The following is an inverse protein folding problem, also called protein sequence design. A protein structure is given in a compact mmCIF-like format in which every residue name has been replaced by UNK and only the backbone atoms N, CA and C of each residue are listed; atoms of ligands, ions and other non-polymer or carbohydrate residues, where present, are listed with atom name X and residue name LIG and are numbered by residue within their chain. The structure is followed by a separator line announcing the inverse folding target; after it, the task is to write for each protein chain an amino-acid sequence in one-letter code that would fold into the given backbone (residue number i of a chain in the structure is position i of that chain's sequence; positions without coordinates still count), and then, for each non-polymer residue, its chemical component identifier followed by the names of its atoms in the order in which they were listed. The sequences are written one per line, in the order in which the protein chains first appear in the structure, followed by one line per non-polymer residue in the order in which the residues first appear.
data_IF_196102074169
#
_entry.id   IF_196102074169
#
_cell.length_a   1.000
_cell.length_b   1.000
_cell.length_c   1.000
_cell.angle_alpha   90.00
_cell.angle_beta   90.00
_cell.angle_gamma   90.00
#
_symmetry.space_group_name_H-M   'P 1'
#
loop_
_entity.id
_entity.type
_entity.pdbx_description
1 polymer ?
#
# COMPACT_ATOMS: atom_id res chain seq x y z
N UNK A 1 112.53 -31.22 15.04
CA UNK A 1 112.55 -30.42 13.99
C UNK A 1 112.79 -30.24 12.55
N UNK A 2 112.63 -30.27 11.97
CA UNK A 2 112.96 -30.12 10.66
C UNK A 2 113.32 -28.66 10.06
N UNK A 3 114.43 -29.07 9.36
CA UNK A 3 115.34 -27.65 8.97
C UNK A 3 115.47 -27.74 7.33
N UNK A 4 115.30 -26.81 6.43
CA UNK A 4 115.83 -26.64 5.34
C UNK A 4 117.37 -26.02 5.14
N UNK A 5 118.62 -27.13 4.80
CA UNK A 5 119.98 -26.73 4.81
C UNK A 5 120.56 -26.67 3.24
N UNK A 6 120.88 -25.45 3.41
CA UNK A 6 121.33 -24.69 1.81
C UNK A 6 122.85 -24.72 2.41
N UNK A 7 123.50 -25.90 1.33
CA UNK A 7 125.09 -25.80 1.78
C UNK A 7 125.55 -25.13 0.00
N UNK A 8 126.37 -24.50 0.84
CA UNK A 8 127.13 -23.42 -0.69
C UNK A 8 128.74 -24.00 -0.03
N UNK A 9 129.68 -24.32 -1.33
CA UNK A 9 131.09 -24.27 -1.10
C UNK A 9 131.45 -22.84 -1.49
N UNK A 10 132.79 -22.88 -0.28
CA UNK A 10 133.63 -21.35 -0.17
C UNK A 10 134.65 -22.15 -1.41
N UNK A 11 134.80 -21.07 -2.41
CA UNK A 11 135.96 -20.82 -3.14
C UNK A 11 137.44 -20.92 -2.42
N UNK A 12 137.86 -21.61 -2.36
CA UNK A 12 139.43 -22.04 -2.03
C UNK A 12 139.71 -22.55 -0.83
N UNK A 13 138.60 -23.30 -0.10
CA UNK A 13 138.62 -23.70 0.90
C UNK A 13 137.36 -25.01 1.23
N UNK A 14 138.63 -26.08 1.93
CA UNK A 14 137.71 -27.63 1.97
C UNK A 14 136.85 -27.72 2.93
N UNK A 15 135.87 -26.21 3.05
CA UNK A 15 134.81 -25.92 4.23
C UNK A 15 133.31 -25.29 3.33
N UNK A 16 132.46 -26.31 3.93
CA UNK A 16 131.27 -26.02 3.24
C UNK A 16 130.30 -25.14 4.14
N UNK A 17 129.80 -24.23 3.64
CA UNK A 17 128.66 -23.22 5.00
C UNK A 17 127.37 -23.95 4.65
N UNK A 18 126.94 -24.93 5.94
CA UNK A 18 125.62 -24.93 5.37
C UNK A 18 124.05 -24.26 6.25
N UNK A 19 123.73 -23.10 5.46
CA UNK A 19 122.91 -22.78 6.59
C UNK A 19 121.35 -23.52 6.56
N UNK A 20 121.16 -23.46 8.24
CA UNK A 20 120.23 -24.03 7.88
C UNK A 20 118.86 -23.01 9.09
N UNK A 21 117.74 -23.23 7.69
CA UNK A 21 116.50 -22.36 8.17
C UNK A 21 115.55 -23.27 8.69
N UNK A 22 114.84 -23.23 10.20
CA UNK A 22 113.61 -23.67 10.44
C UNK A 22 112.99 -24.22 9.17
N UNK A 23 112.15 -24.99 8.98
CA UNK A 23 110.97 -25.28 8.18
C UNK A 23 109.74 -25.08 9.08
N UNK A 24 109.66 -24.77 10.13
CA UNK A 24 108.69 -24.74 10.82
C UNK A 24 108.18 -23.11 10.76
N UNK A 25 108.91 -22.12 10.64
CA UNK A 25 108.55 -20.76 10.67
C UNK A 25 107.76 -20.44 9.13
N UNK A 26 108.50 -21.31 8.29
CA UNK A 26 108.28 -21.13 6.78
C UNK A 26 106.65 -21.77 6.69
N UNK A 27 106.60 -23.15 7.17
CA UNK A 27 104.95 -23.78 7.15
C UNK A 27 104.55 -23.09 8.12
N UNK A 28 104.63 -22.13 8.93
CA UNK A 28 103.44 -21.35 9.65
C UNK A 28 103.22 -20.44 8.76
N UNK A 29 104.37 -19.48 8.43
CA UNK A 29 103.86 -18.59 6.95
C UNK A 29 103.02 -18.95 6.08
N UNK A 30 103.21 -19.74 5.42
CA UNK A 30 102.35 -20.63 4.63
C UNK A 30 101.06 -21.19 4.83
N UNK A 31 101.13 -21.54 6.04
CA UNK A 31 99.64 -21.87 6.52
C UNK A 31 99.05 -20.99 7.03
N UNK A 32 99.14 -19.47 7.74
CA UNK A 32 98.57 -18.59 7.68
C UNK A 32 98.10 -17.72 6.52
N UNK A 33 99.03 -17.64 5.32
CA UNK A 33 98.50 -17.35 3.94
C UNK A 33 97.81 -17.97 3.39
N UNK A 34 97.59 -19.12 3.20
CA UNK A 34 96.51 -20.33 2.97
C UNK A 34 95.79 -20.05 3.82
N UNK A 35 95.48 -19.52 4.91
CA UNK A 35 94.13 -19.56 5.52
C UNK A 35 93.60 -18.03 5.29
N UNK A 36 94.10 -17.27 5.17
CA UNK A 36 93.48 -15.84 4.81
C UNK A 36 92.95 -15.73 3.77
N UNK A 37 93.89 -17.07 2.79
CA UNK A 37 93.33 -16.71 1.23
C UNK A 37 92.50 -17.60 0.81
N UNK A 38 91.84 -18.56 1.95
CA UNK A 38 90.81 -19.34 1.99
C UNK A 38 89.85 -18.64 2.49
N UNK A 39 90.02 -17.76 3.53
CA UNK A 39 89.09 -17.01 4.24
C UNK A 39 88.67 -16.11 3.08
N UNK A 40 89.57 -15.47 2.50
CA UNK A 40 89.02 -14.55 1.35
C UNK A 40 88.14 -15.16 0.12
N UNK A 41 88.53 -16.36 -0.44
CA UNK A 41 87.68 -16.55 -1.05
C UNK A 41 86.08 -17.31 -0.49
N UNK A 42 86.16 -17.84 0.77
CA UNK A 42 84.82 -17.83 1.67
C UNK A 42 83.83 -16.53 1.51
N UNK A 43 84.50 -15.52 1.89
CA UNK A 43 84.04 -14.21 2.23
C UNK A 43 83.17 -14.01 0.55
N UNK A 44 84.36 -13.99 -0.67
CA UNK A 44 83.64 -13.67 -1.79
C UNK A 44 82.41 -14.70 -2.18
N UNK A 45 82.81 -16.11 -1.65
CA UNK A 45 81.74 -16.98 -2.33
C UNK A 45 80.05 -16.53 -1.28
N UNK A 46 80.26 -16.01 -0.15
CA UNK A 46 79.03 -15.24 0.76
C UNK A 46 78.73 -14.43 0.27
N UNK A 47 79.39 -13.46 -0.45
CA UNK A 47 79.24 -12.17 -0.81
C UNK A 47 78.55 -12.24 -1.98
N UNK A 48 78.75 -13.63 -3.06
CA UNK A 48 78.33 -13.83 -4.05
C UNK A 48 76.72 -14.37 -4.52
N UNK A 49 76.42 -15.70 -2.80
CA UNK A 49 75.67 -15.65 -2.76
C UNK A 49 74.35 -15.06 -2.21
N UNK A 50 74.96 -14.13 -1.07
CA UNK A 50 74.27 -13.15 -0.30
C UNK A 50 73.74 -12.07 -1.34
N UNK A 51 74.26 -11.57 -2.81
CA UNK A 51 73.92 -10.88 -3.79
C UNK A 51 73.14 -11.74 -4.46
N UNK A 52 73.24 -12.65 -5.14
CA UNK A 52 72.54 -13.62 -5.75
C UNK A 52 70.96 -13.67 -5.30
N UNK A 53 71.13 -14.03 -3.70
CA UNK A 53 69.09 -13.62 -3.00
C UNK A 53 69.06 -12.45 -2.81
N UNK A 54 69.89 -11.27 -2.68
CA UNK A 54 68.97 -10.32 -2.70
C UNK A 54 68.35 -9.82 -4.04
N UNK A 55 69.22 -10.26 -5.71
CA UNK A 55 68.58 -9.99 -6.74
C UNK A 55 67.41 -10.74 -7.17
N UNK A 56 67.46 -12.16 -6.34
CA UNK A 56 66.15 -12.78 -6.71
C UNK A 56 64.92 -12.09 -5.71
N UNK A 57 65.23 -11.84 -4.28
CA UNK A 57 64.27 -11.29 -3.91
C UNK A 57 63.65 -9.87 -4.43
N UNK A 58 64.30 -9.10 -5.17
CA UNK A 58 63.91 -7.77 -5.77
C UNK A 58 63.69 -8.13 -7.35
N UNK A 59 63.87 -8.80 -7.80
CA UNK A 59 62.85 -9.42 -8.74
C UNK A 59 61.53 -10.08 -8.73
N UNK A 60 61.40 -10.94 -7.30
CA UNK A 60 59.92 -11.16 -6.90
C UNK A 60 59.25 -10.14 -6.72
N UNK A 61 59.79 -9.32 -6.06
CA UNK A 61 59.37 -8.19 -5.67
C UNK A 61 58.61 -7.21 -6.34
N UNK A 62 59.50 -6.94 -7.35
CA UNK A 62 59.21 -6.12 -8.63
C UNK A 62 58.06 -6.74 -9.73
N UNK A 63 57.83 -8.23 -10.07
CA UNK A 63 57.42 -8.85 -10.54
C UNK A 63 55.65 -8.83 -10.00
N UNK A 64 56.04 -9.33 -8.40
CA UNK A 64 54.63 -8.96 -7.75
C UNK A 64 54.28 -7.33 -7.47
N UNK A 65 54.43 -6.46 -7.48
CA UNK A 65 54.11 -5.21 -7.88
C UNK A 65 53.56 -4.58 -9.16
N UNK A 66 54.36 -5.02 -9.98
CA UNK A 66 53.61 -5.34 -11.35
C UNK A 66 52.40 -6.01 -11.71
N UNK A 67 51.90 -7.37 -11.20
CA UNK A 67 51.35 -8.32 -10.90
C UNK A 67 49.77 -7.19 -10.39
N UNK A 68 50.08 -6.48 -8.95
CA UNK A 68 49.59 -6.63 -8.42
C UNK A 68 49.09 -4.76 -9.08
N UNK A 69 49.76 -3.82 -9.45
CA UNK A 69 49.13 -2.82 -9.98
C UNK A 69 48.62 -3.15 -11.58
N UNK A 70 48.79 -3.95 -12.28
CA UNK A 70 48.07 -4.29 -13.23
C UNK A 70 46.48 -4.88 -13.21
N UNK A 71 46.32 -6.13 -11.70
CA UNK A 71 45.43 -6.28 -11.36
C UNK A 71 44.64 -5.33 -10.75
N UNK A 72 45.26 -4.58 -10.18
CA UNK A 72 44.33 -2.87 -9.78
C UNK A 72 43.77 -2.17 -10.61
N UNK A 73 44.53 -2.35 -11.94
CA UNK A 73 43.94 -1.45 -12.86
C UNK A 73 42.75 -1.90 -13.69
N UNK A 74 43.15 -3.51 -13.59
CA UNK A 74 41.67 -4.10 -14.10
C UNK A 74 40.71 -4.06 -13.53
N UNK A 75 40.94 -4.08 -12.05
CA UNK A 75 39.73 -3.98 -10.99
C UNK A 75 38.81 -2.62 -11.58
N UNK A 76 39.78 -1.54 -11.34
CA UNK A 76 39.49 0.11 -11.58
C UNK A 76 38.38 0.32 -12.71
N UNK A 77 39.12 -0.45 -14.30
CA UNK A 77 38.17 -0.56 -15.34
C UNK A 77 36.94 -0.95 -14.95
N UNK A 78 36.97 -2.57 -14.86
CA UNK A 78 35.61 -2.82 -14.00
C UNK A 78 34.69 -2.31 -13.48
N UNK A 79 35.11 -1.71 -12.13
CA UNK A 79 34.24 -0.88 -11.31
C UNK A 79 33.60 0.45 -11.83
N UNK A 80 34.57 1.09 -12.97
CA UNK A 80 33.54 2.50 -13.61
C UNK A 80 33.18 1.75 -14.73
N UNK A 81 33.07 1.08 -15.42
CA UNK A 81 32.21 0.04 -16.45
C UNK A 81 30.82 -0.27 -15.42
N UNK A 82 30.94 -0.68 -14.57
CA UNK A 82 29.81 -1.59 -13.75
C UNK A 82 29.07 0.11 -13.42
N UNK A 83 29.50 0.70 -12.57
CA UNK A 83 28.94 1.91 -12.58
C UNK A 83 28.19 2.72 -13.40
N UNK A 84 29.16 2.75 -14.33
CA UNK A 84 28.36 3.38 -15.58
C UNK A 84 26.78 2.77 -16.19
N UNK A 85 27.68 1.49 -16.34
CA UNK A 85 26.08 0.42 -16.82
C UNK A 85 25.05 0.65 -16.07
N UNK A 86 25.02 0.44 -14.13
CA UNK A 86 24.52 1.18 -13.27
C UNK A 86 23.35 2.21 -13.29
N UNK A 87 24.53 3.07 -13.43
CA UNK A 87 23.90 4.27 -13.11
C UNK A 87 22.64 4.42 -14.94
N UNK A 88 23.29 4.29 -16.00
CA UNK A 88 22.44 3.86 -16.79
C UNK A 88 21.19 3.16 -16.92
N UNK A 89 21.15 2.40 -16.11
CA UNK A 89 20.32 1.67 -16.04
C UNK A 89 19.14 2.19 -15.06
N UNK A 90 19.78 2.73 -13.97
CA UNK A 90 18.96 3.31 -13.01
C UNK A 90 18.07 4.42 -13.59
N UNK A 91 18.87 5.35 -14.16
CA UNK A 91 17.88 6.59 -15.08
C UNK A 91 17.05 5.89 -16.12
N UNK A 92 17.04 4.87 -16.96
CA UNK A 92 16.07 4.22 -17.47
C UNK A 92 14.96 3.62 -16.85
N UNK A 93 15.40 2.86 -15.91
CA UNK A 93 14.53 2.47 -14.76
C UNK A 93 13.34 4.05 -14.36
N UNK A 94 14.43 4.93 -13.79
CA UNK A 94 13.23 5.97 -13.09
C UNK A 94 12.70 6.37 -14.12
N UNK A 95 12.87 6.26 -15.85
CA UNK A 95 12.05 7.30 -17.14
C UNK A 95 11.30 6.26 -17.36
N UNK A 96 10.80 4.76 -16.85
CA UNK A 96 9.78 3.92 -17.42
C UNK A 96 8.89 3.87 -15.87
N UNK A 97 9.35 4.26 -14.66
CA UNK A 97 8.54 4.66 -13.62
C UNK A 97 7.94 5.63 -13.52
N UNK A 98 8.36 7.17 -14.40
CA UNK A 98 7.68 7.94 -14.50
C UNK A 98 6.78 7.96 -15.56
N UNK A 99 7.15 7.28 -16.43
CA UNK A 99 6.21 7.07 -17.75
C UNK A 99 4.69 6.12 -17.14
N UNK A 100 5.02 4.91 -16.61
CA UNK A 100 4.46 4.05 -15.90
C UNK A 100 3.03 4.96 -15.23
N UNK A 101 3.67 5.68 -14.17
CA UNK A 101 2.59 6.90 -13.30
C UNK A 101 2.15 7.77 -13.86
N UNK A 102 2.29 8.32 -15.30
CA UNK A 102 1.91 9.32 -16.35
C UNK A 102 0.41 8.17 -16.83
N UNK A 103 1.07 7.17 -17.14
CA UNK A 103 -0.48 6.09 -18.14
C UNK A 103 -1.22 6.22 -16.67
N UNK A 104 -0.85 5.19 -15.55
CA UNK A 104 -1.91 5.13 -14.70
C UNK A 104 -2.36 6.30 -14.08
N UNK A 105 -1.93 7.50 -14.00
CA UNK A 105 -3.12 8.84 -13.47
C UNK A 105 -3.95 8.71 -14.54
N UNK A 106 -3.67 9.06 -16.09
CA UNK A 106 -4.41 9.35 -17.31
C UNK A 106 -5.39 8.13 -17.25
N UNK A 107 -5.18 7.03 -16.81
CA UNK A 107 -6.00 5.86 -17.26
C UNK A 107 -7.14 6.11 -16.35
N UNK A 108 -6.84 6.52 -14.84
CA UNK A 108 -7.32 6.61 -13.92
C UNK A 108 -8.56 7.80 -14.11
N UNK A 109 -8.10 8.96 -14.63
CA UNK A 109 -8.94 10.29 -14.71
C UNK A 109 -10.11 9.93 -15.93
N UNK A 110 -9.49 8.92 -16.85
CA UNK A 110 -9.82 8.72 -18.00
C UNK A 110 -11.44 7.90 -17.23
N UNK A 111 -11.26 6.67 -16.48
CA UNK A 111 -12.32 5.82 -15.97
C UNK A 111 -13.01 6.98 -15.28
N UNK A 112 -12.58 7.39 -14.44
CA UNK A 112 -13.64 8.34 -13.34
C UNK A 112 -14.06 9.17 -14.32
N UNK A 113 -13.96 9.51 -15.73
CA UNK A 113 -15.01 10.62 -16.57
C UNK A 113 -15.95 9.56 -16.94
N UNK A 114 -15.13 8.19 -17.44
CA UNK A 114 -16.61 7.49 -18.33
C UNK A 114 -17.31 7.01 -17.39
N UNK A 115 -16.97 6.43 -15.54
CA UNK A 115 -18.15 6.50 -14.68
C UNK A 115 -18.98 7.43 -14.29
N UNK A 116 -18.72 8.84 -14.60
CA UNK A 116 -19.60 10.32 -14.44
C UNK A 116 -20.29 10.34 -15.90
N UNK A 117 -19.63 9.98 -17.10
CA UNK A 117 -20.64 10.09 -18.25
C UNK A 117 -21.74 8.37 -18.16
N UNK A 118 -21.36 7.70 -17.47
CA UNK A 118 -22.22 6.66 -17.50
C UNK A 118 -23.49 7.00 -16.41
N UNK A 119 -23.07 7.88 -15.23
CA UNK A 119 -24.09 8.17 -14.52
C UNK A 119 -25.35 9.32 -14.69
N UNK A 120 -24.49 10.07 -15.66
CA UNK A 120 -25.03 11.43 -16.53
C UNK A 120 -26.38 10.95 -17.47
N UNK A 121 -25.83 9.99 -18.15
CA UNK A 121 -26.26 9.24 -19.22
C UNK A 121 -27.88 8.51 -18.79
N UNK A 122 -27.19 7.36 -17.46
CA UNK A 122 -28.59 7.10 -16.71
C UNK A 122 -29.38 7.70 -16.35
N UNK A 123 -29.15 8.65 -15.84
CA UNK A 123 -30.06 10.12 -15.27
C UNK A 123 -31.03 10.49 -16.64
N UNK A 124 -29.52 10.60 -17.70
CA UNK A 124 -30.44 11.41 -18.88
C UNK A 124 -31.69 10.61 -19.74
N UNK A 125 -31.26 9.10 -19.52
CA UNK A 125 -32.31 8.18 -19.60
C UNK A 125 -33.72 7.63 -19.03
N UNK A 126 -33.46 8.32 -17.69
CA UNK A 126 -34.37 8.00 -16.87
C UNK A 126 -35.07 9.24 -16.36
N UNK A 127 -34.53 10.38 -17.32
CA UNK A 127 -35.47 12.27 -16.84
C UNK A 127 -37.11 12.11 -17.27
N UNK A 128 -37.29 11.08 -17.81
CA UNK A 128 -38.96 10.90 -17.84
C UNK A 128 -39.94 10.59 -16.89
N UNK A 129 -39.50 9.26 -15.93
CA UNK A 129 -39.49 8.85 -14.62
C UNK A 129 -38.89 9.94 -13.94
N UNK A 130 -38.16 10.29 -13.42
CA UNK A 130 -37.51 11.72 -12.95
C UNK A 130 -38.53 12.47 -12.96
N UNK A 131 -39.06 13.09 -13.86
CA UNK A 131 -39.93 13.88 -14.03
C UNK A 131 -41.72 13.31 -14.23
N UNK A 132 -41.75 12.41 -13.97
CA UNK A 132 -43.19 11.50 -13.49
C UNK A 132 -43.29 11.57 -11.95
N UNK A 133 -42.09 11.21 -11.07
CA UNK A 133 -42.13 10.92 -9.74
C UNK A 133 -42.11 12.23 -9.20
N UNK A 134 -42.08 13.29 -9.50
CA UNK A 134 -41.46 14.84 -9.45
C UNK A 134 -43.22 15.43 -9.55
N UNK A 135 -43.72 14.91 -10.26
CA UNK A 135 -44.98 15.14 -10.78
C UNK A 135 -46.29 14.88 -9.90
N UNK A 136 -46.06 13.57 -9.74
CA UNK A 136 -47.26 12.88 -8.92
C UNK A 136 -47.33 13.60 -7.58
N UNK A 137 -46.38 14.12 -6.14
CA UNK A 137 -46.26 14.50 -5.26
C UNK A 137 -46.92 16.10 -5.66
N UNK A 138 -46.32 16.52 -6.49
CA UNK A 138 -47.03 18.04 -7.11
C UNK A 138 -48.26 18.18 -7.24
N UNK A 139 -48.72 17.12 -7.95
CA UNK A 139 -50.10 17.06 -8.08
C UNK A 139 -51.27 17.04 -6.99
N UNK A 140 -50.20 16.00 -6.29
CA UNK A 140 -51.36 16.01 -4.61
C UNK A 140 -51.29 17.51 -3.70
N UNK A 141 -50.11 18.03 -3.70
CA UNK A 141 -49.72 18.73 -2.73
C UNK A 141 -50.75 20.20 -3.32
N UNK A 142 -51.24 20.31 -4.94
CA UNK A 142 -51.88 20.92 -5.80
C UNK A 142 -53.50 20.73 -5.08
N UNK A 143 -53.68 19.39 -5.04
CA UNK A 143 -55.27 19.13 -4.58
C UNK A 143 -55.65 19.27 -3.29
N UNK A 144 -54.43 18.40 -2.54
CA UNK A 144 -54.83 18.53 -0.86
C UNK A 144 -54.71 20.36 0.00
N UNK A 145 -53.43 20.94 -1.30
CA UNK A 145 -53.73 22.57 -0.36
C UNK A 145 -55.53 23.34 -1.04
N UNK A 146 -55.82 22.80 -2.27
CA UNK A 146 -57.25 23.44 -2.86
C UNK A 146 -58.34 23.09 -1.59
N UNK A 147 -58.16 21.50 -1.62
CA UNK A 147 -59.01 20.97 -0.06
C UNK A 147 -59.00 21.74 0.65
N UNK A 148 -57.61 22.16 1.60
CA UNK A 148 -57.65 22.72 2.75
C UNK A 148 -58.11 23.57 3.01
N UNK A 149 -57.81 24.63 1.77
CA UNK A 149 -58.92 25.65 1.99
C UNK A 149 -60.47 26.20 2.02
N UNK A 150 -61.45 24.89 1.20
CA UNK A 150 -62.56 24.26 1.35
C UNK A 150 -62.87 23.86 2.93
N UNK A 151 -61.66 22.68 3.37
CA UNK A 151 -62.00 22.46 4.81
C UNK A 151 -62.15 23.51 5.83
N UNK A 152 -61.07 24.96 5.57
CA UNK A 152 -60.97 25.84 6.49
C UNK A 152 -62.40 26.94 6.58
N UNK A 153 -63.02 26.90 5.25
CA UNK A 153 -64.47 27.52 4.76
C UNK A 153 -65.62 27.01 5.86
N UNK A 154 -65.39 25.63 5.68
CA UNK A 154 -66.54 25.02 6.36
C UNK A 154 -66.21 25.02 7.40
N UNK A 155 -64.97 25.21 8.40
CA UNK A 155 -64.97 24.96 9.95
C UNK A 155 -64.42 23.57 10.31
N UNK A 156 -64.47 22.80 9.10
CA UNK A 156 -63.86 21.24 9.45
C UNK A 156 -61.77 21.69 9.78
N UNK A 157 -61.70 21.71 10.89
CA UNK A 157 -60.14 22.03 11.20
C UNK A 157 -59.25 20.84 11.51
N UNK A 158 -60.45 19.58 11.68
CA UNK A 158 -59.44 18.72 11.72
C UNK A 158 -58.91 18.08 10.47
N UNK A 159 -59.87 17.46 9.49
CA UNK A 159 -59.64 17.59 8.16
C UNK A 159 -58.74 17.94 7.28
N UNK A 160 -58.54 20.15 7.36
CA UNK A 160 -57.76 20.91 7.52
C UNK A 160 -56.33 20.32 7.43
N UNK A 161 -56.02 20.09 8.97
CA UNK A 161 -54.95 19.82 9.78
C UNK A 161 -54.52 18.09 9.25
N UNK A 162 -55.17 17.36 9.27
CA UNK A 162 -54.48 16.49 8.62
C UNK A 162 -54.24 16.37 7.15
N UNK A 163 -54.74 17.43 6.06
CA UNK A 163 -54.30 17.62 4.75
C UNK A 163 -52.86 18.16 4.88
N UNK A 164 -52.64 19.23 5.41
CA UNK A 164 -51.50 19.66 5.93
C UNK A 164 -50.22 18.86 6.41
N UNK A 165 -50.48 17.94 7.70
CA UNK A 165 -49.69 16.88 7.67
C UNK A 165 -49.19 16.49 6.26
N UNK A 166 -50.24 15.80 5.56
CA UNK A 166 -49.63 14.97 4.37
C UNK A 166 -49.35 16.12 3.44
N UNK A 167 -49.75 17.15 3.35
CA UNK A 167 -48.38 18.15 2.26
C UNK A 167 -46.97 18.16 3.13
N UNK A 168 -46.98 18.31 4.01
CA UNK A 168 -45.22 18.25 4.58
C UNK A 168 -44.77 16.90 4.56
N UNK A 169 -45.68 15.34 4.61
CA UNK A 169 -45.04 14.75 4.69
C UNK A 169 -44.48 14.51 2.91
N UNK A 170 -45.01 15.40 1.64
CA UNK A 170 -44.54 14.74 0.62
C UNK A 170 -44.24 16.06 -0.02
N UNK A 171 -43.64 17.16 0.73
CA UNK A 171 -41.96 18.15 0.68
C UNK A 171 -41.39 17.51 0.93
N UNK A 172 -41.28 16.92 2.27
CA UNK A 172 -40.18 15.91 2.74
C UNK A 172 -39.87 14.68 1.96
N UNK A 173 -40.54 14.25 1.15
CA UNK A 173 -40.29 12.99 0.15
C UNK A 173 -39.78 13.36 -1.04
N UNK A 174 -40.05 14.73 -1.96
CA UNK A 174 -39.49 15.40 -2.94
C UNK A 174 -38.02 16.05 -2.46
N UNK A 175 -38.06 16.26 -1.10
CA UNK A 175 -36.36 16.87 -0.98
C UNK A 175 -35.64 15.77 -1.15
N UNK A 176 -36.08 14.41 -0.21
CA UNK A 176 -35.46 12.93 -0.38
C UNK A 176 -34.92 12.97 -1.69
N UNK A 177 -36.09 12.72 -2.79
CA UNK A 177 -35.44 12.40 -4.31
C UNK A 177 -34.21 13.48 -5.11
N UNK A 178 -35.05 14.40 -4.11
CA UNK A 178 -33.93 15.53 -5.01
C UNK A 178 -32.45 15.92 -4.93
N UNK A 179 -32.31 15.04 -3.17
CA UNK A 179 -30.85 15.31 -2.44
C UNK A 179 -30.48 13.62 -3.08
N UNK A 180 -31.41 12.68 -3.18
CA UNK A 180 -30.22 11.86 -3.90
C UNK A 180 -29.82 11.98 -4.98
N UNK A 181 -30.63 12.69 -6.23
CA UNK A 181 -30.37 13.03 -7.59
C UNK A 181 -28.70 14.18 -7.56
N UNK A 182 -29.23 14.65 -6.71
CA UNK A 182 -28.41 15.72 -6.69
C UNK A 182 -26.56 14.34 -6.05
N UNK A 183 -26.65 13.87 -4.96
CA UNK A 183 -25.68 12.83 -4.29
C UNK A 183 -25.36 11.72 -5.38
N UNK A 184 -26.14 11.33 -6.49
CA UNK A 184 -25.90 10.65 -7.47
C UNK A 184 -24.73 11.48 -8.78
N UNK A 185 -25.36 12.58 -8.87
CA UNK A 185 -24.83 13.74 -10.03
C UNK A 185 -23.63 13.81 -9.72
N UNK A 186 -22.94 14.00 -8.29
CA UNK A 186 -21.83 14.80 -7.64
C UNK A 186 -20.76 13.81 -7.89
N UNK A 187 -19.68 14.45 -8.54
CA UNK A 187 -18.10 14.10 -8.61
C UNK A 187 -17.55 13.51 -7.05
N UNK A 188 -17.52 13.02 -6.61
CA UNK A 188 -16.49 12.42 -5.51
C UNK A 188 -15.11 12.75 -5.19
N UNK A 189 -14.98 13.35 -4.36
CA UNK A 189 -13.60 13.59 -4.30
C UNK A 189 -13.43 12.89 -2.72
N UNK A 190 -12.53 11.60 -3.54
CA UNK A 190 -12.43 10.11 -2.52
C UNK A 190 -11.26 10.26 -1.51
N UNK A 191 -11.24 11.38 -1.03
CA UNK A 191 -10.21 11.22 -0.11
C UNK A 191 -10.90 11.70 1.44
N UNK A 192 -11.51 11.05 2.10
CA UNK A 192 -12.31 11.63 3.67
C UNK A 192 -11.98 10.53 4.25
N UNK A 193 -11.41 10.63 5.68
CA UNK A 193 -11.84 9.51 6.65
C UNK A 193 -12.99 9.77 7.65
N UNK A 194 -13.67 8.78 7.99
CA UNK A 194 -14.98 8.37 8.30
C UNK A 194 -14.98 7.88 10.17
N UNK A 195 -15.11 8.10 10.93
CA UNK A 195 -15.33 7.54 12.14
C UNK A 195 -17.05 6.81 12.16
N UNK A 196 -16.42 5.76 12.20
CA UNK A 196 -18.14 4.74 12.09
C UNK A 196 -18.91 4.50 12.99
N UNK A 197 -18.08 4.83 14.49
CA UNK A 197 -18.99 5.15 15.47
C UNK A 197 -19.72 6.43 15.45
N UNK A 198 -19.59 7.74 14.90
CA UNK A 198 -19.63 8.80 14.32
C UNK A 198 -20.89 8.61 13.58
N UNK A 199 -21.00 7.70 12.36
CA UNK A 199 -21.66 8.18 11.28
C UNK A 199 -22.76 7.07 11.54
N UNK A 200 -22.57 5.74 12.59
CA UNK A 200 -23.61 4.99 12.88
C UNK A 200 -24.44 6.34 13.45
N UNK A 201 -24.33 6.88 15.22
CA UNK A 201 -24.78 7.33 15.79
C UNK A 201 -25.33 8.59 15.12
N UNK A 202 -25.04 9.63 14.08
CA UNK A 202 -25.73 10.10 13.26
C UNK A 202 -27.05 9.33 12.43
N UNK A 203 -27.02 8.27 11.84
CA UNK A 203 -27.82 7.64 11.11
C UNK A 203 -28.70 7.02 12.26
N UNK A 204 -28.72 6.47 12.95
CA UNK A 204 -29.66 6.46 14.09
C UNK A 204 -30.20 7.21 14.79
N UNK A 205 -29.78 8.54 15.00
CA UNK A 205 -30.28 10.01 15.04
C UNK A 205 -31.40 10.07 14.00
N UNK A 206 -31.12 10.46 12.99
CA UNK A 206 -31.62 10.58 11.80
C UNK A 206 -33.10 9.77 11.54
N UNK A 207 -32.41 8.43 12.12
CA UNK A 207 -33.98 7.61 11.98
C UNK A 207 -35.26 7.40 13.19
N UNK A 208 -34.62 8.36 14.14
CA UNK A 208 -34.81 7.92 15.58
C UNK A 208 -36.19 7.80 15.99
N UNK A 209 -37.30 8.98 15.29
CA UNK A 209 -38.83 8.85 15.31
C UNK A 209 -39.25 7.25 14.38
N UNK A 210 -38.80 6.58 13.61
CA UNK A 210 -39.31 5.76 12.76
C UNK A 210 -38.77 4.75 13.79
N UNK A 211 -37.68 4.74 14.21
CA UNK A 211 -37.28 3.47 15.55
C UNK A 211 -38.50 3.28 16.33
N UNK A 212 -38.69 4.42 16.85
CA UNK A 212 -39.73 4.52 18.28
C UNK A 212 -40.99 3.98 17.77
N UNK A 213 -41.63 4.51 16.14
CA UNK A 213 -42.81 3.98 15.88
C UNK A 213 -42.75 2.81 15.88
N UNK A 214 -41.68 2.19 14.92
CA UNK A 214 -41.53 0.32 14.54
C UNK A 214 -41.34 -0.46 15.79
N UNK A 215 -40.73 0.42 17.16
CA UNK A 215 -40.18 -0.37 18.53
C UNK A 215 -39.55 -1.51 18.13
N UNK A 216 -38.58 -0.96 17.27
CA UNK A 216 -37.24 -2.13 16.48
C UNK A 216 -36.09 -1.93 17.91
N UNK A 217 -35.85 -3.40 18.31
CA UNK A 217 -34.72 -3.81 19.16
C UNK A 217 -33.55 -3.51 18.34
N UNK A 218 -32.57 -2.83 18.49
CA UNK A 218 -31.12 -2.57 18.06
C UNK A 218 -30.20 -3.47 18.63
N UNK A 219 -29.46 -3.92 18.27
CA UNK A 219 -28.37 -4.73 18.33
C UNK A 219 -27.20 -4.46 17.90
N UNK A 220 -26.25 -3.54 18.52
CA UNK A 220 -25.12 -3.08 18.06
C UNK A 220 -23.75 -3.70 18.67
N UNK A 221 -22.90 -4.37 17.81
CA UNK A 221 -21.65 -5.08 17.93
C UNK A 221 -20.75 -4.50 17.13
N UNK A 222 -20.02 -3.12 17.30
CA UNK A 222 -19.19 -2.68 16.87
C UNK A 222 -18.04 -1.99 17.42
N UNK A 223 -17.11 -2.47 16.14
CA UNK A 223 -15.04 -1.74 17.15
C UNK A 223 -15.08 -0.09 16.40
N UNK A 224 -14.34 0.58 17.47
CA UNK A 224 -14.28 1.93 17.05
C UNK A 224 -13.11 2.06 16.16
N UNK A 225 -13.27 2.15 14.82
CA UNK A 225 -12.24 2.34 13.65
C UNK A 225 -12.47 3.69 12.66
N UNK A 226 -11.56 3.52 11.78
CA UNK A 226 -11.55 5.18 11.21
C UNK A 226 -11.64 4.29 9.51
N UNK A 227 -12.55 4.78 8.90
CA UNK A 227 -12.82 4.15 7.43
C UNK A 227 -12.05 5.19 6.74
N UNK A 228 -11.80 4.49 5.29
CA UNK A 228 -11.45 5.29 4.23
C UNK A 228 -12.25 5.72 3.25
N UNK A 229 -13.31 6.89 4.12
CA UNK A 229 -14.43 7.34 3.09
C UNK A 229 -14.94 8.84 3.55
N UNK A 230 -15.48 9.34 3.00
CA UNK A 230 -16.04 10.32 3.64
C UNK A 230 -17.12 10.48 5.03
N UNK A 231 -17.35 10.94 5.52
CA UNK A 231 -18.04 11.00 7.01
C UNK A 231 -19.25 11.17 6.57
N UNK A 232 -20.15 12.14 5.47
CA UNK A 232 -21.24 12.39 4.68
C UNK A 232 -21.91 11.32 3.89
N UNK A 233 -20.75 10.86 3.54
CA UNK A 233 -20.92 9.50 2.37
C UNK A 233 -21.19 7.99 3.09
N UNK A 234 -20.20 8.10 4.62
CA UNK A 234 -20.95 6.91 5.76
C UNK A 234 -22.18 7.10 6.23
N UNK A 235 -22.72 8.05 6.55
CA UNK A 235 -23.92 8.37 7.40
C UNK A 235 -24.46 7.80 6.07
N UNK A 236 -24.86 8.58 4.53
CA UNK A 236 -26.04 8.12 3.91
C UNK A 236 -25.85 6.94 3.49
N UNK A 237 -24.44 5.80 3.40
CA UNK A 237 -24.71 4.48 3.27
C UNK A 237 -25.88 4.00 4.57
N UNK A 238 -25.27 4.22 5.60
CA UNK A 238 -25.85 4.03 6.80
C UNK A 238 -27.70 4.13 6.80
N UNK A 239 -28.07 5.66 6.54
CA UNK A 239 -29.52 5.60 7.01
C UNK A 239 -30.33 4.86 5.63
N UNK A 240 -29.27 4.93 4.33
CA UNK A 240 -29.97 3.89 3.62
C UNK A 240 -30.31 2.83 4.22
N UNK A 241 -28.97 2.00 4.53
CA UNK A 241 -29.50 0.65 4.64
C UNK A 241 -30.19 0.38 5.80
N UNK A 242 -30.19 1.01 6.92
CA UNK A 242 -30.73 1.02 8.29
C UNK A 242 -32.60 1.54 8.13
N UNK A 243 -32.69 2.48 7.23
CA UNK A 243 -33.86 3.13 6.67
C UNK A 243 -34.73 1.88 5.54
N UNK A 244 -33.85 1.17 4.68
CA UNK A 244 -34.74 -0.37 4.26
C UNK A 244 -34.88 -1.26 4.71
N UNK A 245 -34.19 -1.51 6.05
CA UNK A 245 -34.39 -2.60 7.15
C UNK A 245 -35.43 -2.33 7.86
N UNK A 246 -36.07 -0.88 8.54
CA UNK A 246 -37.16 -0.58 8.85
C UNK A 246 -38.43 -0.29 8.33
N UNK A 247 -38.37 -0.50 6.90
CA UNK A 247 -39.37 -0.39 5.71
C UNK A 247 -39.54 -1.97 5.93
N UNK A 248 -38.66 -3.09 5.44
CA UNK A 248 -38.67 -4.00 5.37
C UNK A 248 -39.27 -5.10 6.49
N UNK A 249 -39.39 -4.23 7.80
CA UNK A 249 -39.96 -4.60 9.22
C UNK A 249 -41.27 -4.39 9.07
N UNK A 250 -41.62 -3.46 8.64
CA UNK A 250 -42.94 -2.80 8.89
C UNK A 250 -44.37 -3.30 8.79
N UNK A 251 -45.22 -3.57 9.61
CA UNK A 251 -46.19 -4.51 9.70
C UNK A 251 -46.18 -5.79 9.98
N UNK A 252 -44.67 -6.66 10.32
CA UNK A 252 -44.66 -8.05 10.78
C UNK A 252 -45.58 -8.28 12.22
N UNK A 253 -45.62 -9.44 12.06
CA UNK A 253 -46.27 -10.47 13.18
C UNK A 253 -45.08 -10.04 14.45
N UNK A 254 -43.94 -10.42 14.00
CA UNK A 254 -42.22 -10.49 14.93
C UNK A 254 -42.36 -9.32 15.38
N UNK A 255 -41.49 -8.94 16.68
CA UNK A 255 -40.46 -8.00 17.22
C UNK A 255 -39.97 -7.74 16.15
N UNK A 256 -40.09 -6.28 15.68
CA UNK A 256 -39.04 -5.61 14.67
C UNK A 256 -37.03 -6.16 15.51
N UNK A 257 -36.19 -6.37 14.75
CA UNK A 257 -34.91 -6.45 15.29
C UNK A 257 -34.10 -6.56 14.13
N UNK A 258 -33.12 -5.13 14.46
CA UNK A 258 -31.90 -4.58 14.18
C UNK A 258 -30.85 -5.04 14.43
N UNK A 259 -29.54 -5.17 13.73
CA UNK A 259 -28.51 -6.08 13.92
C UNK A 259 -27.39 -5.00 13.26
N UNK A 260 -26.41 -4.27 13.76
CA UNK A 260 -25.08 -3.77 13.48
C UNK A 260 -24.23 -4.19 13.87
N UNK A 261 -23.57 -5.20 12.90
CA UNK A 261 -22.21 -5.72 13.67
C UNK A 261 -20.96 -5.68 12.60
N UNK A 262 -19.82 -5.67 13.31
CA UNK A 262 -18.66 -5.17 12.72
C UNK A 262 -17.41 -5.92 12.74
N UNK A 263 -16.77 -6.45 12.31
CA UNK A 263 -15.36 -6.89 12.17
C UNK A 263 -14.24 -6.34 11.18
N UNK A 264 -13.32 -6.75 12.14
CA UNK A 264 -12.23 -6.52 11.38
C UNK A 264 -11.76 -7.56 10.22
N UNK A 265 -11.71 -7.25 8.76
CA UNK A 265 -10.91 -8.70 8.17
C UNK A 265 -10.02 -7.55 7.38
N UNK A 266 -8.83 -8.30 7.35
CA UNK A 266 -7.51 -7.97 6.63
C UNK A 266 -6.91 -6.54 6.89
N UNK A 267 -7.18 -5.73 5.67
CA UNK A 267 -6.94 -4.74 5.88
C UNK A 267 -8.36 -3.81 5.50
N UNK A 268 -9.73 -4.57 5.68
CA UNK A 268 -11.15 -3.86 5.45
C UNK A 268 -11.91 -4.37 6.80
N UNK A 269 -12.64 -3.34 7.19
CA UNK A 269 -13.76 -3.51 8.09
C UNK A 269 -15.30 -4.24 7.01
N UNK A 270 -15.70 -5.31 7.81
CA UNK A 270 -16.71 -5.82 7.17
C UNK A 270 -18.17 -5.11 8.19
N UNK A 271 -18.95 -4.63 7.59
CA UNK A 271 -19.64 -4.09 8.66
C UNK A 271 -20.81 -4.76 7.81
N UNK A 272 -21.83 -5.69 8.75
CA UNK A 272 -23.29 -6.06 8.34
C UNK A 272 -24.65 -5.71 9.18
N UNK A 273 -25.36 -4.55 8.29
CA UNK A 273 -26.52 -4.20 8.59
C UNK A 273 -27.73 -5.52 8.77
N UNK A 274 -28.17 -6.42 9.39
CA UNK A 274 -28.58 -7.26 9.31
C UNK A 274 -30.72 -6.68 10.02
N UNK A 275 -32.02 -6.97 9.04
CA UNK A 275 -32.88 -7.52 9.73
C UNK A 275 -33.54 -8.60 10.04
N UNK A 276 -34.82 -8.48 10.87
CA UNK A 276 -35.52 -9.79 10.92
C UNK A 276 -36.50 -10.03 9.82
N UNK A 277 -36.64 -9.16 9.08
CA UNK A 277 -38.06 -9.01 8.32
C UNK A 277 -38.52 -10.32 7.21
N UNK A 278 -39.63 -10.04 6.12
CA UNK A 278 -39.91 -11.20 5.19
C UNK A 278 -38.52 -11.79 4.35
N UNK A 279 -37.57 -11.19 4.40
CA UNK A 279 -36.79 -11.14 3.32
C UNK A 279 -36.71 -11.01 1.61
N UNK A 280 -36.24 -11.24 0.68
CA UNK A 280 -36.22 -10.81 -0.58
C UNK A 280 -36.63 -11.67 -1.13
N UNK A 281 -37.52 -11.91 -2.42
CA UNK A 281 -37.67 -13.20 -3.48
C UNK A 281 -36.92 -13.44 -4.18
N UNK A 282 -36.48 -14.46 -4.21
CA UNK A 282 -35.23 -15.07 -5.03
C UNK A 282 -35.56 -14.28 -6.69
N UNK A 283 -36.20 -14.06 -7.01
CA UNK A 283 -36.40 -13.41 -8.28
C UNK A 283 -36.08 -11.80 -8.43
N UNK A 284 -35.96 -11.48 -7.55
CA UNK A 284 -35.93 -9.62 -7.04
C UNK A 284 -34.03 -10.16 -6.20
N UNK A 285 -33.84 -11.11 -6.49
CA UNK A 285 -32.01 -10.52 -5.54
C UNK A 285 -31.30 -10.35 -6.56
N UNK A 286 -31.14 -10.82 -7.70
CA UNK A 286 -30.50 -10.72 -8.90
C UNK A 286 -30.62 -9.29 -8.94
N UNK A 287 -31.65 -8.20 -9.05
CA UNK A 287 -31.60 -7.23 -9.41
C UNK A 287 -31.74 -6.11 -8.28
N UNK A 288 -31.24 -5.99 -7.29
CA UNK A 288 -31.43 -5.33 -6.08
C UNK A 288 -30.40 -4.17 -6.11
N UNK A 289 -29.85 -3.89 -7.04
CA UNK A 289 -28.33 -3.16 -7.07
C UNK A 289 -28.60 -2.58 -8.57
N UNK A 290 -29.53 -2.57 -9.18
CA UNK A 290 -29.99 -2.37 -10.53
C UNK A 290 -30.94 -0.67 -10.15
N UNK A 291 -30.19 -0.03 -11.00
CA UNK A 291 -31.21 1.77 -10.78
C UNK A 291 -32.57 1.08 -10.83
N UNK A 292 -33.10 1.82 -10.21
CA UNK A 292 -34.97 2.17 -10.23
C UNK A 292 -35.60 0.63 -9.74
N UNK A 293 -34.81 -0.32 -9.31
CA UNK A 293 -35.37 -1.42 -9.39
C UNK A 293 -36.18 -1.78 -7.48
N UNK A 294 -37.30 -1.77 -7.03
CA UNK A 294 -37.99 -1.66 -6.46
C UNK A 294 -39.07 -2.43 -6.00
N UNK A 295 -39.15 -3.54 -5.02
CA UNK A 295 -40.18 -4.48 -4.51
C UNK A 295 -41.51 -3.48 -3.85
N UNK A 296 -41.25 -2.39 -2.99
CA UNK A 296 -42.33 -2.56 -1.96
C UNK A 296 -42.81 -1.50 -2.79
N UNK A 297 -44.72 -1.61 -2.38
CA UNK A 297 -45.77 -1.61 -3.35
C UNK A 297 -45.72 -0.17 -3.28
N UNK A 298 -46.29 0.53 -4.67
CA UNK A 298 -46.65 1.86 -4.65
C UNK A 298 -45.75 2.90 -4.51
N UNK A 299 -45.19 4.21 -4.39
CA UNK A 299 -44.64 5.20 -4.26
C UNK A 299 -43.45 5.65 -3.07
N UNK A 300 -43.30 4.08 -2.60
CA UNK A 300 -42.23 4.20 -1.31
C UNK A 300 -41.13 4.38 -1.80
N UNK A 301 -40.61 3.87 -2.49
CA UNK A 301 -39.03 4.12 -3.04
C UNK A 301 -38.83 3.64 -4.75
N UNK A 302 -37.49 5.24 -5.00
CA UNK A 302 -36.86 5.12 -6.47
C UNK A 302 -36.22 4.21 -6.66
N UNK A 303 -36.00 3.00 -6.16
CA UNK A 303 -34.83 1.93 -6.44
C UNK A 303 -33.75 2.64 -6.43
N UNK A 304 -33.14 3.84 -6.25
CA UNK A 304 -31.94 4.82 -6.48
C UNK A 304 -30.79 4.18 -4.79
N UNK A 305 -31.97 3.92 -3.94
CA UNK A 305 -31.03 3.89 -2.79
C UNK A 305 -29.76 2.82 -2.30
N UNK A 306 -29.87 1.57 -2.79
CA UNK A 306 -28.57 0.10 -2.89
C UNK A 306 -27.88 0.76 -3.84
N UNK A 307 -28.67 0.81 -5.28
CA UNK A 307 -27.37 1.44 -6.19
C UNK A 307 -26.68 2.61 -5.73
N UNK A 308 -27.10 3.49 -5.49
CA UNK A 308 -26.35 4.93 -4.96
C UNK A 308 -25.13 4.44 -3.26
N UNK A 309 -25.80 3.44 -3.09
CA UNK A 309 -25.12 3.35 -1.44
C UNK A 309 -23.69 2.28 -1.96
N UNK A 310 -23.93 0.99 -2.95
CA UNK A 310 -22.63 0.29 -3.89
C UNK A 310 -21.79 1.18 -4.61
N UNK A 311 -22.22 2.40 -5.12
CA UNK A 311 -21.17 3.30 -6.42
C UNK A 311 -20.56 3.95 -5.12
N UNK A 312 -21.14 4.32 -3.86
CA UNK A 312 -20.38 5.11 -3.11
C UNK A 312 -19.44 4.36 -2.24
N UNK A 313 -19.58 2.86 -2.31
CA UNK A 313 -18.96 2.19 -1.09
C UNK A 313 -17.63 1.56 -2.28
N UNK A 314 -17.93 1.04 -3.59
CA UNK A 314 -17.11 1.24 -4.53
C UNK A 314 -15.65 2.37 -4.76
N UNK A 315 -16.26 3.36 -4.94
CA UNK A 315 -15.82 4.92 -4.90
C UNK A 315 -14.51 4.95 -3.83
N UNK A 316 -14.73 4.30 -2.43
CA UNK A 316 -13.90 4.45 -1.49
C UNK A 316 -13.58 3.23 -1.53
N UNK A 317 -13.32 2.42 -2.63
CA UNK A 317 -12.31 1.14 -2.60
C UNK A 317 -13.06 -0.21 -1.94
N UNK A 318 -14.08 -0.14 -1.72
CA UNK A 318 -15.06 -0.99 -0.69
C UNK A 318 -15.81 -1.60 -1.53
N UNK A 319 -17.11 -2.19 -1.29
CA UNK A 319 -18.34 -3.12 -1.89
C UNK A 319 -19.04 -3.32 -1.01
N UNK A 320 -20.42 -3.36 -1.69
CA UNK A 320 -21.73 -3.34 -1.08
C UNK A 320 -22.45 -4.92 -1.47
N UNK A 321 -22.48 -5.98 -1.04
CA UNK A 321 -23.21 -7.27 -1.20
C UNK A 321 -24.68 -7.11 -0.13
N UNK A 322 -24.93 -8.24 -0.68
CA UNK A 322 -26.30 -8.73 0.19
C UNK A 322 -26.05 -10.47 0.62
N UNK A 323 -26.63 -10.88 1.79
CA UNK A 323 -26.69 -12.20 1.96
C UNK A 323 -27.87 -12.37 3.05
N UNK A 324 -28.44 -13.44 2.80
CA UNK A 324 -29.72 -13.93 2.95
C UNK A 324 -29.76 -15.35 4.19
N UNK A 325 -29.90 -14.72 5.60
CA UNK A 325 -29.77 -15.72 6.57
C UNK A 325 -30.78 -16.45 6.30
N UNK A 326 -30.03 -17.83 6.91
CA UNK A 326 -31.40 -19.23 7.02
C UNK A 326 -32.66 -19.01 7.72
N UNK A 327 -32.06 -17.70 9.11
CA UNK A 327 -32.69 -17.50 10.01
C UNK A 327 -34.32 -16.80 9.40
N UNK A 328 -34.06 -16.36 8.39
CA UNK A 328 -34.72 -15.37 7.82
C UNK A 328 -34.39 -13.51 7.80
N UNK A 329 -35.26 -12.84 7.34
CA UNK A 329 -34.47 -11.39 7.23
C UNK A 329 -33.26 -11.08 6.01
N UNK A 330 -32.54 -10.43 5.94
CA UNK A 330 -31.60 -9.16 4.96
C UNK A 330 -30.58 -8.86 5.65
N UNK A 331 -29.22 -9.64 5.27
CA UNK A 331 -28.45 -8.84 5.86
C UNK A 331 -27.48 -8.04 4.80
N UNK A 332 -27.30 -6.84 4.66
CA UNK A 332 -26.57 -5.89 3.78
C UNK A 332 -24.85 -6.08 4.23
N UNK A 333 -24.16 -6.62 3.44
CA UNK A 333 -22.59 -6.53 4.13
C UNK A 333 -21.61 -5.16 3.17
N UNK A 334 -20.95 -4.37 3.98
CA UNK A 334 -20.59 -3.27 3.89
C UNK A 334 -19.26 -3.42 3.78
N UNK A 335 -18.10 -3.60 2.68
CA UNK A 335 -16.60 -3.42 3.24
C UNK A 335 -16.23 -2.34 2.54
N UNK A 336 -15.25 -1.79 3.73
CA UNK A 336 -14.94 -0.86 3.55
C UNK A 336 -12.97 -0.74 3.82
N UNK A 337 -12.37 -0.27 3.13
CA UNK A 337 -10.84 -0.11 3.85
C UNK A 337 -10.65 0.50 4.97
N UNK A 338 -10.02 -0.02 5.72
CA UNK A 338 -9.53 1.27 6.94
C UNK A 338 -8.35 1.81 6.71
N UNK A 339 -8.36 2.86 7.50
CA UNK A 339 -7.13 4.09 7.35
C UNK A 339 -6.48 2.93 8.30
N UNK A 340 -4.93 2.67 7.72
CA UNK A 340 -3.88 2.17 8.10
C UNK A 340 -3.53 3.17 9.40
N UNK A 341 -3.11 2.78 10.42
CA UNK A 341 -2.55 3.63 11.57
C UNK A 341 -1.19 4.12 10.50
N UNK A 342 -0.66 5.54 10.84
CA UNK A 342 0.24 6.06 10.07
C UNK A 342 1.87 4.94 10.61
N UNK A 343 2.27 4.40 9.86
CA UNK A 343 3.62 3.56 10.39
C UNK A 343 4.59 4.39 11.24
N UNK A 344 4.77 4.83 12.57
CA UNK A 344 5.33 5.59 13.22
C UNK A 344 6.61 5.06 12.70
N UNK A 345 7.62 6.30 12.22
CA UNK A 345 9.05 6.25 11.90
C UNK A 345 9.50 5.84 12.88
N UNK A 346 9.94 4.33 13.23
CA UNK A 346 11.20 4.57 14.27
C UNK A 346 12.12 5.26 14.06
N UNK A 347 12.49 5.86 14.77
CA UNK A 347 14.22 6.57 14.73
C UNK A 347 15.19 5.56 14.63
#
# INVERSE_FOLDING_TARGET
VSYLAQTRKLNDTPWDITLLTPLQDLRREAANQGTLVAVAFALLAFLLIAWNERRKVIATRLAAREALQEANNQLERKITERTTHLRASNERLKGQIRERRQAEDTLRRAQDELVQAGKLAAIGQMSTSIAHELNQPLAALRTLSGNTVRFLERGDLKVAADNLSTINNLVDRMGRITANLRSFARRGDDQGQASLGKAVDAALQLLASRMEESGVQLHRALGDVALKIDQTRLEQILVNLIGNALDAMQGQSTPPELWLEGEVSESKYRLLVRDNGPGIEPQARKHLFEPFFTTKPGEQGLGLGLTLSASLAAAAGGSLSVEFPVTGGVAFVLLLPLVQPAKADTP
#
